data_IF_983716919117
#
_entry.id   IF_983716919117
#
_cell.length_a   1.000
_cell.length_b   1.000
_cell.length_c   1.000
_cell.angle_alpha   90.00
_cell.angle_beta   90.00
_cell.angle_gamma   90.00
#
_symmetry.space_group_name_H-M   'P 1'
#
loop_
_entity.id
_entity.type
_entity.pdbx_description
1 polymer ?
#
# COMPACT_ATOMS: atom_id res chain seq x y z
N UNK A 1 15.58 15.21 -5.90
CA UNK A 1 13.75 15.61 -6.37
C UNK A 1 12.49 15.53 -5.37
N UNK A 2 12.11 16.23 -5.17
CA UNK A 2 10.67 16.31 -4.07
C UNK A 2 9.58 15.45 -4.68
N UNK A 3 8.74 14.44 -4.14
CA UNK A 3 7.59 13.72 -4.47
C UNK A 3 6.53 14.39 -4.43
N UNK A 4 5.80 14.61 -5.59
CA UNK A 4 5.03 15.56 -5.90
C UNK A 4 3.29 14.71 -5.20
N UNK A 5 3.35 13.62 -5.48
CA UNK A 5 2.24 12.67 -4.93
C UNK A 5 2.71 11.05 -4.42
N UNK A 6 2.40 11.16 -3.47
CA UNK A 6 2.17 9.57 -2.47
C UNK A 6 1.17 8.93 -2.79
N UNK A 7 0.93 7.71 -3.41
CA UNK A 7 0.13 6.64 -3.05
C UNK A 7 0.21 5.54 -2.36
N UNK A 8 -0.29 6.09 -1.20
CA UNK A 8 -0.40 4.86 0.14
C UNK A 8 -1.30 3.61 0.13
N UNK A 9 -0.73 2.66 -0.60
CA UNK A 9 -1.60 1.22 -0.70
C UNK A 9 -1.87 0.59 0.37
N UNK A 10 -2.77 0.59 1.37
CA UNK A 10 -3.00 -0.31 2.38
C UNK A 10 -3.01 -1.62 2.25
N UNK A 11 -3.03 -2.47 3.59
CA UNK A 11 -3.83 -3.62 3.70
C UNK A 11 -5.05 -3.52 3.84
N UNK A 12 -6.04 -4.63 3.92
CA UNK A 12 -7.35 -4.80 4.11
C UNK A 12 -7.49 -4.43 5.84
N UNK A 13 -7.02 -5.05 6.47
CA UNK A 13 -6.51 -5.04 7.66
C UNK A 13 -5.44 -4.56 8.23
N UNK A 14 -5.40 -3.21 8.89
CA UNK A 14 -4.31 -2.55 9.33
C UNK A 14 -3.50 -3.26 10.72
N UNK A 15 -2.24 -3.19 10.39
CA UNK A 15 -1.31 -4.27 10.96
C UNK A 15 -2.04 -5.88 11.66
N UNK A 16 -2.02 -6.53 10.56
CA UNK A 16 -2.76 -8.24 10.26
C UNK A 16 -1.51 -9.32 11.11
N UNK A 17 -0.15 -8.69 11.63
CA UNK A 17 0.57 -9.65 12.25
C UNK A 17 0.30 -9.48 13.97
N UNK A 18 -0.53 -8.24 14.64
CA UNK A 18 -1.05 -8.51 15.75
C UNK A 18 -2.13 -9.26 15.74
N UNK A 19 -2.70 -9.53 15.20
CA UNK A 19 -4.07 -10.13 15.65
C UNK A 19 -4.53 -11.23 15.08
N UNK A 20 -4.91 -12.39 15.04
CA UNK A 20 -5.28 -13.20 14.09
C UNK A 20 -6.42 -13.07 13.70
N UNK A 21 -7.01 -12.62 12.86
CA UNK A 21 -8.08 -12.44 12.33
C UNK A 21 -9.19 -13.52 12.02
N UNK A 22 -10.51 -14.04 12.41
CA UNK A 22 -11.37 -15.09 11.92
C UNK A 22 -11.78 -14.24 10.52
N UNK A 23 -11.36 -14.59 8.99
CA UNK A 23 -12.34 -13.97 8.03
C UNK A 23 -13.47 -14.85 8.01
N UNK A 24 -14.53 -14.12 7.83
CA UNK A 24 -15.86 -14.72 7.39
C UNK A 24 -15.87 -15.56 6.19
N UNK A 25 -16.67 -15.76 5.45
CA UNK A 25 -16.39 -16.43 3.83
C UNK A 25 -16.37 -15.47 3.16
N UNK A 26 -15.25 -15.35 2.29
CA UNK A 26 -14.47 -14.09 1.89
C UNK A 26 -14.21 -15.28 0.62
N UNK A 27 -14.79 -15.10 -0.50
CA UNK A 27 -15.07 -15.62 -2.06
C UNK A 27 -13.76 -16.46 -2.03
N UNK A 28 -13.98 -17.53 -2.29
CA UNK A 28 -12.82 -18.56 -3.07
C UNK A 28 -12.07 -18.14 -4.46
N UNK A 29 -12.67 -17.63 -5.10
CA UNK A 29 -12.70 -17.13 -6.06
C UNK A 29 -11.30 -16.05 -6.73
N UNK A 30 -10.72 -14.99 -5.49
CA UNK A 30 -9.67 -14.50 -5.38
C UNK A 30 -8.92 -15.26 -4.82
N UNK A 31 -7.40 -15.52 -5.23
CA UNK A 31 -6.40 -16.18 -4.66
C UNK A 31 -5.80 -15.13 -3.39
N UNK A 32 -6.58 -14.42 -3.10
CA UNK A 32 -6.00 -13.65 -2.12
C UNK A 32 -5.30 -13.97 -0.42
N UNK A 33 -4.78 -14.41 -0.27
CA UNK A 33 -4.04 -14.54 1.34
C UNK A 33 -4.69 -13.56 1.91
N UNK A 34 -5.22 -14.04 3.34
CA UNK A 34 -6.35 -12.70 4.13
C UNK A 34 -5.92 -11.55 4.36
N UNK A 35 -4.58 -11.31 3.82
CA UNK A 35 -4.19 -9.83 3.26
C UNK A 35 -4.77 -8.75 2.68
N UNK A 36 -5.24 -9.79 1.51
CA UNK A 36 -5.97 -9.20 -0.08
C UNK A 36 -4.95 -8.28 -0.26
N UNK A 37 -3.43 -8.63 -0.96
CA UNK A 37 -2.39 -8.28 -1.17
C UNK A 37 -2.22 -8.06 -2.81
N UNK A 38 -3.45 -7.79 -3.86
CA UNK A 38 -3.10 -7.14 -4.87
C UNK A 38 -1.86 -6.22 -5.25
N UNK A 39 -1.68 -6.45 -6.16
CA UNK A 39 -0.67 -5.77 -7.30
C UNK A 39 -1.83 -3.90 -7.28
N UNK A 40 -1.68 -3.13 -7.08
CA UNK A 40 -2.63 -2.19 -7.01
C UNK A 40 -2.49 -1.47 -8.47
N UNK A 41 -3.20 -2.12 -9.09
CA UNK A 41 -3.20 -1.94 -10.88
C UNK A 41 -3.77 -0.23 -11.15
N UNK A 42 -4.72 0.00 -10.34
CA UNK A 42 -5.38 1.50 -10.43
C UNK A 42 -4.53 2.42 -10.23
N UNK A 43 -3.70 2.13 -9.02
CA UNK A 43 -2.69 3.33 -8.43
C UNK A 43 -1.00 2.97 -9.78
N UNK A 44 -1.08 2.12 -10.54
CA UNK A 44 0.00 1.75 -11.25
C UNK A 44 -0.51 2.90 -12.53
N UNK A 45 -2.05 2.82 -12.76
CA UNK A 45 -2.30 3.42 -14.15
C UNK A 45 -2.27 5.02 -13.43
N UNK A 46 -2.92 5.23 -12.10
CA UNK A 46 -2.67 6.89 -12.00
C UNK A 46 -0.78 7.41 -12.03
N UNK A 47 -0.21 6.39 -11.66
CA UNK A 47 1.54 6.93 -11.39
C UNK A 47 1.59 7.15 -12.85
N UNK A 48 1.43 6.09 -13.81
CA UNK A 48 1.69 6.32 -15.21
C UNK A 48 1.38 7.46 -15.62
N UNK A 49 0.16 7.75 -15.78
CA UNK A 49 -0.18 9.24 -16.22
C UNK A 49 -0.12 10.30 -16.29
N UNK A 50 0.19 10.25 -14.55
CA UNK A 50 0.89 11.87 -13.97
C UNK A 50 2.46 11.80 -13.94
N UNK A 51 2.89 10.82 -14.33
CA UNK A 51 4.39 10.63 -14.52
C UNK A 51 4.40 10.98 -15.76
N UNK A 52 3.58 10.76 -17.14
CA UNK A 52 3.41 11.29 -18.30
C UNK A 52 3.18 12.79 -18.33
N UNK A 53 2.70 13.37 -17.57
CA UNK A 53 2.12 14.79 -17.29
C UNK A 53 3.66 15.26 -16.45
N UNK A 54 4.84 15.02 -15.90
CA UNK A 54 5.87 15.43 -15.39
C UNK A 54 5.76 15.67 -14.25
N UNK A 55 4.99 14.88 -12.97
CA UNK A 55 4.82 14.60 -11.87
C UNK A 55 5.25 13.56 -11.17
N UNK A 56 6.52 13.73 -10.30
CA UNK A 56 7.03 12.36 -9.75
C UNK A 56 6.06 11.68 -8.25
N UNK A 57 5.32 10.68 -8.47
CA UNK A 57 4.67 10.13 -7.99
C UNK A 57 5.49 8.73 -7.53
N UNK A 58 4.74 8.08 -5.72
CA UNK A 58 5.06 7.03 -5.78
C UNK A 58 4.38 5.94 -5.44
N UNK A 59 4.33 4.96 -4.87
CA UNK A 59 3.49 3.95 -4.64
C UNK A 59 4.50 3.30 -3.81
N UNK A 60 3.49 3.38 -2.16
CA UNK A 60 4.00 2.71 -0.91
C UNK A 60 2.99 1.75 -1.04
N UNK A 61 3.38 0.74 -1.17
CA UNK A 61 2.32 -1.22 -0.97
C UNK A 61 3.00 -1.00 1.01
N UNK A 62 1.93 -1.02 1.35
CA UNK A 62 2.10 -1.24 3.17
C UNK A 62 1.80 -2.45 3.38
N UNK A 63 1.26 -3.61 2.66
CA UNK A 63 1.30 -4.48 3.07
C UNK A 63 2.65 -5.41 2.94
N UNK A 64 2.85 -5.27 1.45
CA UNK A 64 4.03 -5.87 0.95
C UNK A 64 5.00 -5.62 2.23
N UNK A 65 5.47 -4.67 2.64
CA UNK A 65 6.53 -3.83 3.65
C UNK A 65 6.22 -4.43 5.16
N UNK A 66 4.66 -4.90 5.30
CA UNK A 66 4.48 -5.56 6.53
C UNK A 66 5.17 -7.03 6.53
N UNK A 67 4.78 -7.51 4.96
CA UNK A 67 5.34 -9.25 5.17
C UNK A 67 6.59 -9.46 5.26
N UNK A 68 7.12 -8.33 4.12
CA UNK A 68 9.00 -8.17 4.41
C UNK A 68 9.47 -8.21 5.62
N UNK A 69 9.24 -7.33 6.71
CA UNK A 69 10.08 -7.35 7.43
C UNK A 69 8.85 -7.11 8.59
N UNK A 70 9.07 -8.68 9.55
CA UNK A 70 8.45 -8.72 10.79
C UNK A 70 8.30 -7.42 11.97
N UNK A 71 9.68 -6.70 11.73
CA UNK A 71 9.78 -5.02 12.60
C UNK A 71 9.66 -4.09 12.18
N UNK A 72 9.36 -4.41 10.41
CA UNK A 72 9.17 -3.04 10.02
C UNK A 72 7.33 -2.18 10.94
N UNK A 73 7.76 -1.26 11.11
CA UNK A 73 7.01 -0.43 11.68
C UNK A 73 6.17 0.80 10.51
N UNK A 74 4.65 0.71 10.67
CA UNK A 74 4.27 1.32 9.22
C UNK A 74 4.34 2.79 9.78
N UNK A 75 3.68 3.41 10.61
CA UNK A 75 3.68 4.32 11.43
C UNK A 75 5.11 5.37 11.07
N UNK A 76 5.71 5.07 12.05
CA UNK A 76 7.53 5.76 11.67
C UNK A 76 8.13 5.63 9.86
N UNK A 77 7.65 4.68 9.51
CA UNK A 77 7.61 4.48 7.83
C UNK A 77 6.91 5.71 6.89
N UNK A 78 5.51 5.80 7.44
CA UNK A 78 4.22 7.02 7.45
C UNK A 78 4.82 8.57 7.12
N UNK A 79 5.30 8.52 8.84
CA UNK A 79 5.96 9.76 9.30
C UNK A 79 7.48 10.29 8.57
N UNK A 80 7.82 9.55 7.50
CA UNK A 80 8.98 10.05 6.80
C UNK A 80 8.59 10.49 5.84
N UNK A 81 7.45 10.07 5.44
CA UNK A 81 7.16 10.59 3.91
C UNK A 81 7.23 11.88 3.77
N UNK A 82 7.73 12.47 2.80
CA UNK A 82 7.27 13.95 2.13
C UNK A 82 6.99 14.01 0.98
N UNK A 83 5.22 14.47 0.82
CA UNK A 83 4.70 14.94 -0.46
C UNK A 83 3.57 16.13 0.05
N UNK A 84 3.53 16.91 -0.89
CA UNK A 84 2.59 17.56 -0.82
C UNK A 84 1.13 16.94 -1.16
N UNK A 85 0.90 16.16 -1.51
CA UNK A 85 -0.15 14.97 -1.87
C UNK A 85 -0.05 13.64 -1.57
N UNK A 86 -1.08 13.44 -0.89
CA UNK A 86 -1.37 11.57 -0.33
C UNK A 86 -2.67 11.36 -0.70
N UNK A 87 -2.63 10.04 -1.68
CA UNK A 87 -3.80 9.30 -1.91
C UNK A 87 -3.56 7.64 -1.27
#
# INVERSE_FOLDING_TARGET
MSLDLVLLHPPSVYDFRQKTILYGPVSDLIPSSPIFEMYPIGFTSIAEYLERAGYQVRIVNLAVRMLNGKKFNAEKMIKRLRSPVFG
#
